data_IF_106340632371
#
_entry.id   IF_106340632371
#
_cell.length_a   1.000
_cell.length_b   1.000
_cell.length_c   1.000
_cell.angle_alpha   90.00
_cell.angle_beta   90.00
_cell.angle_gamma   90.00
#
_symmetry.space_group_name_H-M   'P 1'
#
loop_
_entity.id
_entity.type
_entity.pdbx_description
1 polymer ?
#
# COMPACT_ATOMS: atom_id res chain seq x y z
N UNK A 1 -4.58 14.59 14.99
CA UNK A 1 -4.86 14.40 13.64
C UNK A 1 -3.93 13.53 12.85
N UNK A 2 -2.80 13.52 13.50
CA UNK A 2 -1.12 12.37 12.66
C UNK A 2 -1.54 11.47 13.89
N UNK A 3 -1.04 11.34 14.89
CA UNK A 3 -1.27 10.26 16.16
C UNK A 3 -2.42 9.25 16.18
N UNK A 4 -3.75 9.70 15.55
CA UNK A 4 -4.81 9.67 15.09
C UNK A 4 -5.15 8.50 13.99
N UNK A 5 -4.67 8.98 12.77
CA UNK A 5 -4.25 8.05 11.40
C UNK A 5 -3.54 7.91 10.96
N UNK A 6 -2.08 8.58 10.60
CA UNK A 6 -0.90 7.76 10.05
C UNK A 6 -0.36 6.90 10.91
N UNK A 7 -0.15 7.09 12.21
CA UNK A 7 0.90 6.78 13.31
C UNK A 7 -0.03 5.05 12.92
N UNK A 8 -0.75 5.27 13.37
CA UNK A 8 -1.87 3.32 13.68
C UNK A 8 -1.75 2.69 12.36
N UNK A 9 -1.77 3.18 10.97
CA UNK A 9 -1.73 3.27 9.79
C UNK A 9 -0.04 2.24 9.47
N UNK A 10 0.64 3.50 9.62
CA UNK A 10 1.82 2.81 9.57
C UNK A 10 2.52 2.00 10.79
N UNK A 11 1.73 1.19 11.49
CA UNK A 11 1.53 0.17 12.94
C UNK A 11 1.57 -1.35 11.94
N UNK A 12 0.13 -0.53 11.48
CA UNK A 12 -0.59 -2.18 10.64
C UNK A 12 0.66 -2.29 8.86
N UNK A 13 0.99 -1.78 8.58
CA UNK A 13 1.94 -1.07 7.17
C UNK A 13 3.33 -1.93 7.48
N UNK A 14 3.85 -2.02 8.97
CA UNK A 14 5.21 -2.60 9.10
C UNK A 14 5.06 -3.92 9.99
N UNK A 15 3.40 -4.09 10.14
CA UNK A 15 3.49 -5.73 10.37
C UNK A 15 3.33 -6.79 9.33
N UNK A 16 2.89 -5.47 7.95
CA UNK A 16 3.01 -6.66 6.65
C UNK A 16 4.18 -6.91 6.14
N UNK A 17 4.77 -8.02 5.88
CA UNK A 17 5.81 -9.02 5.64
C UNK A 17 6.20 -8.29 4.30
N UNK A 18 6.07 -7.24 3.75
CA UNK A 18 6.06 -6.63 2.26
C UNK A 18 7.44 -7.09 2.21
N UNK A 19 8.23 -7.60 1.31
CA UNK A 19 9.66 -7.77 0.82
C UNK A 19 9.20 -7.78 -0.70
N UNK A 20 10.88 -6.90 -1.12
CA UNK A 20 10.85 -6.61 -2.39
C UNK A 20 11.20 -7.84 -3.72
N UNK A 21 10.68 -7.78 -4.62
CA UNK A 21 11.33 -9.18 -5.19
C UNK A 21 12.41 -9.59 -5.41
N UNK A 22 13.06 -8.79 -4.80
CA UNK A 22 14.70 -9.56 -5.01
C UNK A 22 15.23 -10.01 -3.67
N UNK A 23 14.06 -10.38 -2.59
CA UNK A 23 14.16 -10.66 -1.18
C UNK A 23 12.73 -11.97 -1.18
N UNK A 24 11.88 -11.73 -2.14
CA UNK A 24 10.89 -12.51 -2.34
C UNK A 24 10.44 -13.09 -3.54
N UNK A 25 10.86 -14.55 -3.88
CA UNK A 25 11.01 -14.78 -5.94
C UNK A 25 9.25 -14.99 -5.67
N UNK A 26 8.55 -15.23 -5.01
CA UNK A 26 7.01 -15.80 -5.09
C UNK A 26 6.53 -14.69 -4.40
N UNK A 27 7.03 -13.08 -4.29
CA UNK A 27 5.75 -12.30 -3.57
C UNK A 27 4.48 -11.64 -4.01
N UNK A 28 4.37 -12.08 -5.81
CA UNK A 28 3.41 -12.17 -6.33
C UNK A 28 2.08 -12.78 -5.51
N UNK A 29 2.78 -14.36 -5.74
CA UNK A 29 1.73 -15.00 -4.73
C UNK A 29 1.57 -15.10 -3.15
N UNK A 30 2.43 -14.62 -2.93
CA UNK A 30 2.49 -14.22 -0.74
C UNK A 30 1.85 -13.23 -0.69
N UNK A 31 1.50 -12.03 -1.71
CA UNK A 31 0.31 -11.32 -1.56
C UNK A 31 0.08 -10.22 -0.72
N UNK A 32 1.61 -9.83 0.18
CA UNK A 32 1.97 -9.42 0.92
C UNK A 32 1.90 -7.69 0.61
N UNK A 33 2.58 -7.47 -0.77
CA UNK A 33 2.62 -6.30 -1.76
C UNK A 33 1.01 -5.92 -1.97
N UNK A 34 0.25 -6.63 -2.14
CA UNK A 34 -1.31 -6.30 -2.31
C UNK A 34 -1.64 -6.11 -1.11
N UNK A 35 -1.52 -6.47 0.09
CA UNK A 35 -1.86 -6.03 1.39
C UNK A 35 -1.50 -4.53 1.73
N UNK A 36 -0.27 -4.43 1.69
CA UNK A 36 0.48 -3.32 2.02
C UNK A 36 -0.07 -1.91 0.95
N UNK A 37 -0.54 -2.41 -0.29
CA UNK A 37 -1.25 -1.44 -1.31
C UNK A 37 -2.40 -1.08 -1.01
N UNK A 38 -3.84 -2.08 -0.49
CA UNK A 38 -4.33 -2.07 -0.45
C UNK A 38 -4.67 -0.99 0.94
N UNK A 39 -4.07 -1.34 2.36
CA UNK A 39 -4.11 -0.71 3.30
C UNK A 39 -3.58 0.90 2.88
N UNK A 40 -2.45 1.30 2.37
CA UNK A 40 -2.09 2.61 1.97
C UNK A 40 -3.48 3.48 0.98
N UNK A 41 -3.76 2.57 -0.06
CA UNK A 41 -5.08 3.53 -0.77
C UNK A 41 -6.36 3.51 0.22
N UNK A 42 -6.46 2.64 0.99
CA UNK A 42 -7.68 2.96 2.31
C UNK A 42 -7.19 4.16 2.98
N UNK A 43 -5.80 4.41 3.41
CA UNK A 43 -5.69 5.27 4.30
C UNK A 43 -5.83 6.97 3.18
N UNK A 44 -5.29 6.66 2.10
CA UNK A 44 -5.39 7.81 1.24
C UNK A 44 -6.97 8.07 1.00
N UNK A 45 -8.01 7.88 0.71
CA UNK A 45 -9.47 7.78 0.30
C UNK A 45 -10.09 8.28 1.78
N UNK A 46 -9.19 8.07 2.76
CA UNK A 46 -9.74 8.78 4.16
C UNK A 46 -9.36 9.95 4.59
N UNK A 47 -7.96 10.63 3.93
CA UNK A 47 -7.34 12.12 3.83
C UNK A 47 -8.69 13.02 3.69
N UNK A 48 -9.58 12.87 3.08
CA UNK A 48 -10.32 13.92 2.80
C UNK A 48 -9.59 15.13 1.84
N UNK A 49 -8.69 15.06 0.94
CA UNK A 49 -8.26 16.11 0.37
C UNK A 49 -8.91 16.17 -0.68
N UNK A 50 -10.24 17.53 -0.93
CA UNK A 50 -10.42 17.57 -2.27
C UNK A 50 -9.60 18.11 -3.65
N UNK A 51 -10.82 17.03 -3.94
CA UNK A 51 -10.07 16.81 -5.22
C UNK A 51 -8.72 15.82 -5.88
N UNK A 52 -8.42 15.18 -4.98
CA UNK A 52 -7.08 13.87 -4.77
C UNK A 52 -8.05 13.28 -5.58
N UNK A 53 -7.27 12.43 -6.21
CA UNK A 53 -7.37 11.49 -7.85
C UNK A 53 -6.29 10.47 -7.07
N UNK A 54 -6.53 9.41 -6.70
CA UNK A 54 -6.09 7.76 -6.36
C UNK A 54 -6.44 6.81 -7.51
N UNK A 55 -5.38 6.40 -7.79
CA UNK A 55 -5.48 4.97 -8.89
C UNK A 55 -4.18 4.28 -8.72
N UNK A 56 -4.58 2.56 -8.48
CA UNK A 56 -3.15 1.52 -8.70
C UNK A 56 -3.27 1.22 -10.14
N UNK A 57 -2.01 1.24 -10.41
CA UNK A 57 -1.77 1.28 -12.29
C UNK A 57 -0.82 -0.30 -11.40
N UNK A 58 -1.54 -1.58 -12.11
CA UNK A 58 -0.64 -2.82 -12.29
C UNK A 58 -0.62 -3.26 -14.08
N UNK A 59 0.79 -3.96 -13.98
CA UNK A 59 1.55 -4.51 -14.71
C UNK A 59 1.77 -5.76 -14.65
N UNK A 60 1.29 -6.48 -15.48
CA UNK A 60 1.84 -8.13 -15.71
C UNK A 60 3.40 -8.55 -14.88
N UNK A 61 3.53 -8.79 -14.45
CA UNK A 61 5.00 -9.31 -13.56
C UNK A 61 5.48 -8.35 -13.08
N UNK A 62 5.30 -7.24 -12.66
CA UNK A 62 5.19 -5.55 -12.08
C UNK A 62 4.48 -5.62 -10.93
N UNK A 63 5.06 -4.72 -9.63
CA UNK A 63 5.14 -4.85 -8.52
C UNK A 63 3.66 -3.30 -8.70
N UNK A 64 3.00 -3.56 -7.98
CA UNK A 64 1.70 -2.54 -8.18
C UNK A 64 2.14 -0.64 -7.65
N UNK A 65 1.76 0.05 -8.06
CA UNK A 65 1.98 1.66 -8.15
C UNK A 65 0.98 2.19 -7.70
N UNK A 66 0.87 2.98 -7.14
CA UNK A 66 -0.32 4.05 -6.38
C UNK A 66 0.11 5.48 -7.01
N UNK A 67 -0.86 5.89 -7.63
CA UNK A 67 -0.81 7.32 -8.02
C UNK A 67 -1.88 8.04 -7.08
N UNK A 68 -1.17 9.49 -6.91
CA UNK A 68 -2.43 10.55 -6.37
C UNK A 68 -1.92 11.51 -6.89
#
# INVERSE_FOLDING_TARGET
MWDQSIVPTLHEYIRIPNKSPAFDRDWETNGYMDDATKLLVKWVAQTGIKGLIHRVVRLEGRTPVILI
#
